data_IF_895089286490
#
_entry.id   IF_895089286490
#
_cell.length_a   1.000
_cell.length_b   1.000
_cell.length_c   1.000
_cell.angle_alpha   90.00
_cell.angle_beta   90.00
_cell.angle_gamma   90.00
#
_symmetry.space_group_name_H-M   'P 1'
#
loop_
_entity.id
_entity.type
_entity.pdbx_description
1 polymer ?
#
# COMPACT_ATOMS: atom_id res chain seq x y z
N UNK A 1 -19.21 7.16 12.41
CA UNK A 1 -18.46 6.91 11.47
C UNK A 1 -17.39 5.54 11.38
N UNK A 2 -17.59 4.55 12.42
CA UNK A 2 -16.38 3.42 12.29
C UNK A 2 -16.97 2.61 11.16
N UNK A 3 -18.68 2.52 10.64
CA UNK A 3 -18.62 1.79 9.62
C UNK A 3 -18.59 2.17 8.44
N UNK A 4 -18.81 3.42 8.37
CA UNK A 4 -18.04 3.99 6.65
C UNK A 4 -16.50 4.01 6.42
N UNK A 5 -15.74 3.54 7.19
CA UNK A 5 -14.10 3.40 7.18
C UNK A 5 -13.82 1.77 6.70
N UNK A 6 -14.83 0.99 7.18
CA UNK A 6 -14.80 -0.70 6.86
C UNK A 6 -15.44 -0.84 5.31
N UNK A 7 -16.35 -0.43 5.46
CA UNK A 7 -17.09 -0.20 4.07
C UNK A 7 -16.33 0.44 2.41
N UNK A 8 -15.45 0.91 3.04
CA UNK A 8 -14.57 2.02 2.16
C UNK A 8 -13.62 0.94 1.77
N UNK A 9 -12.79 0.24 3.01
CA UNK A 9 -11.51 -0.77 2.97
C UNK A 9 -12.38 -2.28 1.98
N UNK A 10 -13.24 -2.33 2.30
CA UNK A 10 -14.06 -3.52 1.47
C UNK A 10 -14.20 -3.19 -0.18
N UNK A 11 -14.40 -1.91 0.02
CA UNK A 11 -14.88 -1.43 -1.55
C UNK A 11 -13.41 -1.28 -2.09
N UNK A 12 -12.06 -0.33 -1.53
CA UNK A 12 -11.25 -0.63 -2.38
C UNK A 12 -10.84 -2.57 -2.52
N UNK A 13 -10.64 -3.20 -1.77
CA UNK A 13 -10.24 -4.37 -1.67
C UNK A 13 -11.41 -5.54 -3.17
N UNK A 14 -12.24 -4.78 -3.31
CA UNK A 14 -13.53 -5.22 -4.32
C UNK A 14 -12.74 -4.74 -5.48
N UNK A 15 -12.74 -3.41 -5.60
CA UNK A 15 -12.19 -2.61 -7.08
C UNK A 15 -11.12 -2.87 -7.26
N UNK A 16 -9.80 -3.22 -6.53
CA UNK A 16 -8.82 -4.05 -6.40
C UNK A 16 -8.98 -5.33 -7.25
N UNK A 17 -9.64 -6.08 -6.40
CA UNK A 17 -10.20 -7.99 -6.87
C UNK A 17 -10.88 -7.69 -8.40
N UNK A 18 -11.38 -6.97 -8.72
CA UNK A 18 -12.46 -6.54 -10.13
C UNK A 18 -11.41 -6.32 -11.04
N UNK A 19 -10.26 -5.39 -10.73
CA UNK A 19 -9.13 -5.06 -11.56
C UNK A 19 -7.88 -5.78 -12.00
N UNK A 20 -7.63 -6.45 -10.98
CA UNK A 20 -6.42 -7.40 -10.85
C UNK A 20 -5.83 -7.93 -11.56
N UNK A 21 -6.44 -8.33 -13.18
CA UNK A 21 -6.37 -9.12 -14.70
C UNK A 21 -5.14 -7.93 -14.76
N UNK A 22 -5.12 -6.92 -14.52
CA UNK A 22 -3.77 -5.58 -15.01
C UNK A 22 -3.22 -5.36 -13.92
N UNK A 23 -2.83 -6.11 -13.11
CA UNK A 23 -2.09 -6.14 -12.25
C UNK A 23 -0.70 -7.40 -11.83
N UNK A 24 0.40 -7.25 -11.82
CA UNK A 24 1.16 -8.86 -11.66
C UNK A 24 0.46 -9.29 -10.74
N UNK A 25 0.50 -10.63 -10.75
CA UNK A 25 -0.13 -11.51 -9.74
C UNK A 25 0.74 -12.15 -9.15
N UNK A 26 2.09 -12.04 -8.89
CA UNK A 26 3.17 -11.86 -7.93
C UNK A 26 3.24 -10.39 -7.12
N UNK A 27 3.11 -9.83 -7.28
CA UNK A 27 2.66 -8.46 -6.59
C UNK A 27 1.02 -8.70 -5.76
N UNK A 28 0.27 -8.96 -6.36
CA UNK A 28 -0.93 -9.10 -5.96
C UNK A 28 -0.76 -9.67 -4.71
N UNK A 29 -0.16 -10.85 -4.85
CA UNK A 29 -0.39 -12.14 -3.90
C UNK A 29 0.87 -11.15 -2.61
N UNK A 30 1.80 -11.25 -3.07
CA UNK A 30 2.77 -9.77 -2.10
C UNK A 30 1.77 -9.30 -1.29
N UNK A 31 0.99 -8.09 -1.67
CA UNK A 31 0.13 -7.35 -0.75
C UNK A 31 -0.94 -8.26 -0.10
N UNK A 32 -1.13 -9.24 -0.01
CA UNK A 32 -2.69 -9.86 0.36
C UNK A 32 -1.85 -10.53 1.60
N UNK A 33 -0.46 -11.26 1.14
CA UNK A 33 0.01 -11.53 2.04
C UNK A 33 0.38 -10.51 3.71
N UNK A 34 1.23 -9.55 3.01
CA UNK A 34 1.56 -8.49 3.91
C UNK A 34 0.14 -7.86 4.60
N UNK A 35 -0.57 -7.76 3.63
CA UNK A 35 -2.34 -7.47 4.87
C UNK A 35 -2.55 -8.13 5.97
N UNK A 36 -2.58 -9.85 5.95
CA UNK A 36 -2.48 -10.57 7.00
C UNK A 36 -1.79 -10.20 8.15
N UNK A 37 -0.43 -10.42 7.41
CA UNK A 37 1.26 -10.31 8.41
C UNK A 37 0.64 -8.49 9.49
N UNK A 38 0.40 -7.58 8.92
CA UNK A 38 0.12 -6.52 9.98
C UNK A 38 -0.82 -6.55 10.37
N UNK A 39 -2.29 -7.14 9.98
CA UNK A 39 -3.51 -7.66 10.85
C UNK A 39 -2.86 -8.65 12.03
N UNK A 40 -2.61 -9.64 11.36
CA UNK A 40 -1.69 -10.34 12.70
C UNK A 40 -0.69 -9.44 13.66
N UNK A 41 -0.10 -8.73 13.81
CA UNK A 41 0.56 -8.08 14.00
C UNK A 41 -0.10 -6.82 14.65
N UNK A 42 -1.00 -6.26 14.47
CA UNK A 42 -1.48 -5.23 15.17
C UNK A 42 -2.23 -5.98 16.36
N UNK A 43 -3.21 -7.17 16.03
CA UNK A 43 -3.90 -8.30 16.78
C UNK A 43 -2.82 -8.71 17.92
N UNK A 44 -1.28 -8.98 17.65
CA UNK A 44 -0.70 -9.44 18.68
C UNK A 44 -0.17 -8.34 19.54
N UNK A 45 -0.13 -7.26 19.28
CA UNK A 45 -0.22 -5.57 20.26
C UNK A 45 -0.67 -5.58 20.89
N UNK A 46 -2.39 -5.55 20.32
CA UNK A 46 -3.45 -5.56 21.25
C UNK A 46 -3.63 -6.61 22.41
N UNK A 47 -3.00 -7.93 21.84
CA UNK A 47 -3.22 -9.01 22.77
C UNK A 47 -2.16 -8.88 24.35
N UNK A 48 -0.90 -7.70 23.78
CA UNK A 48 0.23 -7.80 24.47
C UNK A 48 -0.18 -6.47 25.78
N UNK A 49 -1.64 -5.75 25.90
CA UNK A 49 -1.42 -4.74 26.29
C UNK A 49 -1.21 -3.36 26.15
N UNK A 50 -0.20 -3.10 24.66
CA UNK A 50 0.70 -2.24 24.21
C UNK A 50 -0.34 -0.80 24.36
N UNK A 51 -1.59 -1.14 23.95
CA UNK A 51 -2.44 0.08 24.08
C UNK A 51 -2.77 0.57 25.59
N UNK A 52 -2.99 1.84 25.45
CA UNK A 52 -2.99 2.62 27.03
C UNK A 52 -4.69 2.49 27.00
N UNK A 53 -4.93 3.20 25.82
CA UNK A 53 -6.82 3.20 25.98
C UNK A 53 -7.46 2.60 25.16
N UNK A 54 -9.21 2.08 25.27
CA UNK A 54 -9.55 1.89 24.16
C UNK A 54 -9.64 2.46 22.94
N UNK A 55 -9.62 3.73 22.81
CA UNK A 55 -9.39 4.44 22.01
C UNK A 55 -8.17 4.37 20.84
N UNK A 56 -7.44 4.64 21.73
CA UNK A 56 -5.69 4.63 20.95
C UNK A 56 -5.59 3.46 20.04
N UNK A 57 -6.38 1.84 20.64
CA UNK A 57 -5.91 0.58 19.96
C UNK A 57 -6.89 0.73 18.67
N UNK A 58 -8.24 1.59 18.88
CA UNK A 58 -9.41 1.68 17.89
C UNK A 58 -8.64 2.73 16.93
N UNK A 59 -8.03 3.78 17.38
CA UNK A 59 -8.03 4.39 15.79
C UNK A 59 -6.46 3.74 15.68
N UNK A 60 -5.33 3.65 15.82
CA UNK A 60 -4.38 2.47 15.67
C UNK A 60 -4.19 1.39 14.77
N UNK A 61 -5.90 0.46 15.00
CA UNK A 61 -6.27 -0.33 13.77
C UNK A 61 -6.69 -0.05 13.20
N UNK A 62 -7.95 1.27 13.08
CA UNK A 62 -8.26 2.02 11.59
C UNK A 62 -7.22 2.55 10.91
N UNK A 63 -6.29 3.09 11.86
CA UNK A 63 -5.02 4.32 10.27
C UNK A 63 -4.39 3.32 10.03
N UNK A 64 -4.18 2.00 10.27
CA UNK A 64 -3.12 0.85 9.79
C UNK A 64 -4.30 0.27 8.64
N UNK A 65 -5.36 0.22 8.81
CA UNK A 65 -5.83 -0.59 7.48
C UNK A 65 -6.10 0.64 6.48
N UNK A 66 -6.85 1.76 6.46
CA UNK A 66 -6.38 2.88 6.11
C UNK A 66 -5.11 3.45 4.90
N UNK A 67 -4.15 3.12 5.49
CA UNK A 67 -2.74 2.73 5.07
C UNK A 67 -2.21 1.65 4.39
N UNK A 68 -2.98 0.82 4.59
CA UNK A 68 -2.86 -0.49 3.61
C UNK A 68 -3.25 -0.61 2.41
N UNK A 69 -4.79 -0.01 2.76
CA UNK A 69 -5.60 0.41 1.55
C UNK A 69 -4.79 1.56 0.77
N UNK A 70 -4.28 2.33 1.52
CA UNK A 70 -3.91 3.73 0.10
C UNK A 70 -2.60 2.88 -0.21
N UNK A 71 -1.49 1.73 0.12
CA UNK A 71 -0.55 1.49 0.25
C UNK A 71 -0.91 0.50 -1.31
N UNK A 72 -2.05 -0.28 -1.13
CA UNK A 72 -2.38 -1.04 -2.19
C UNK A 72 -2.62 -0.51 -3.42
N UNK A 73 -3.66 0.49 -3.11
CA UNK A 73 -4.29 1.58 -4.41
C UNK A 73 -3.15 2.14 -5.15
N UNK A 74 -2.09 2.28 -4.26
CA UNK A 74 -0.98 3.56 -4.62
C UNK A 74 0.02 2.45 -5.90
N UNK A 75 0.12 1.21 -5.30
CA UNK A 75 0.90 0.11 -6.30
C UNK A 75 0.32 0.20 -7.47
N UNK A 76 -1.55 -0.37 -7.26
CA UNK A 76 -2.37 -0.63 -8.03
C UNK A 76 -2.19 0.23 -9.23
N UNK A 77 -2.32 1.97 -9.12
CA UNK A 77 -2.35 2.67 -10.17
C UNK A 77 -0.89 3.34 -10.36
N UNK A 78 0.02 2.85 -10.06
CA UNK A 78 1.31 3.03 -10.19
C UNK A 78 1.54 2.05 -11.03
N UNK A 79 1.25 0.83 -11.24
CA UNK A 79 1.72 -0.03 -12.40
C UNK A 79 0.49 0.16 -13.52
N UNK A 80 -0.23 0.80 -13.30
CA UNK A 80 -1.46 0.72 -14.48
C UNK A 80 -1.31 1.89 -15.44
N UNK A 81 -0.65 3.69 -14.32
CA UNK A 81 0.20 3.95 -14.85
C UNK A 81 1.59 3.91 -15.76
N UNK A 82 2.63 3.13 -15.08
CA UNK A 82 3.66 2.88 -15.97
C UNK A 82 3.28 1.83 -16.76
N UNK A 83 2.52 1.42 -17.23
CA UNK A 83 2.18 0.11 -18.01
C UNK A 83 1.52 0.83 -19.47
N UNK A 84 0.86 1.89 -18.98
CA UNK A 84 0.52 2.73 -20.04
C UNK A 84 1.39 3.88 -20.76
N UNK A 85 2.16 4.69 -19.90
CA UNK A 85 3.25 5.04 -20.12
C UNK A 85 4.24 4.29 -20.96
N UNK A 86 4.39 3.14 -20.38
CA UNK A 86 5.66 2.39 -21.26
C UNK A 86 5.05 2.03 -22.60
N UNK A 87 3.44 1.90 -22.87
CA UNK A 87 2.90 1.04 -24.06
C UNK A 87 2.69 2.25 -24.92
N UNK A 88 2.69 3.75 -24.57
CA UNK A 88 2.62 4.74 -25.36
C UNK A 88 3.84 5.41 -26.02
N UNK A 89 4.67 5.01 -25.14
CA UNK A 89 6.36 5.56 -25.78
C UNK A 89 6.83 4.58 -26.71
N UNK A 90 6.48 3.37 -26.16
CA UNK A 90 6.64 2.39 -27.63
C UNK A 90 5.56 2.52 -28.90
N UNK A 91 4.43 3.06 -28.91
CA UNK A 91 3.86 3.37 -29.60
C UNK A 91 4.86 4.69 -30.65
N UNK A 92 5.36 5.39 -30.25
CA UNK A 92 5.54 6.62 -30.66
C UNK A 92 7.24 6.58 -31.56
N UNK A 93 7.55 5.14 -31.58
CA UNK A 93 8.99 4.68 -31.56
C UNK A 93 10.06 5.55 -30.82
N UNK A 94 9.51 5.47 -29.49
CA UNK A 94 11.17 6.77 -28.81
C UNK A 94 11.32 5.66 -27.47
N UNK A 95 11.25 4.19 -28.00
CA UNK A 95 12.02 3.05 -27.01
C UNK A 95 13.64 3.21 -27.03
N UNK A 96 14.35 3.90 -28.10
CA UNK A 96 15.93 4.21 -27.99
C UNK A 96 16.22 5.26 -27.21
N UNK A 97 15.12 5.98 -26.49
CA UNK A 97 15.88 7.25 -25.45
C UNK A 97 16.54 6.65 -24.26
N UNK A 98 17.53 6.70 -24.09
CA UNK A 98 18.16 6.30 -23.24
C UNK A 98 17.99 6.21 -21.95
N UNK A 99 17.00 7.45 -21.36
CA UNK A 99 15.82 7.56 -20.31
C UNK A 99 14.53 6.57 -20.31
N UNK A 100 14.03 6.19 -20.81
CA UNK A 100 12.85 5.07 -21.23
C UNK A 100 13.77 3.63 -21.73
N UNK A 101 14.40 3.90 -21.73
CA UNK A 101 15.19 2.40 -21.53
C UNK A 101 15.64 1.73 -19.97
N UNK A 102 16.71 2.92 -19.36
CA UNK A 102 16.93 2.92 -17.67
C UNK A 102 15.46 2.57 -17.06
N UNK A 103 14.59 3.30 -17.51
CA UNK A 103 13.39 3.59 -16.97
C UNK A 103 12.61 1.81 -16.78
N UNK A 104 12.39 1.07 -17.78
CA UNK A 104 11.96 0.08 -18.26
C UNK A 104 12.73 -0.74 -17.72
N UNK A 105 13.92 -0.85 -17.55
CA UNK A 105 15.24 -1.78 -16.86
C UNK A 105 15.01 -1.69 -15.54
N UNK A 106 14.81 -0.39 -14.70
CA UNK A 106 15.13 -0.44 -13.21
C UNK A 106 13.39 -0.51 -12.59
N UNK A 107 12.49 -0.78 -13.97
CA UNK A 107 10.93 -0.57 -13.47
C UNK A 107 10.76 -1.21 -11.98
N UNK A 108 11.00 -2.66 -11.69
CA UNK A 108 11.20 -3.28 -10.69
C UNK A 108 11.81 -2.71 -9.15
N UNK A 109 12.85 -2.46 -9.26
CA UNK A 109 13.78 -1.14 -8.27
C UNK A 109 13.13 -0.32 -8.09
N UNK A 110 12.79 0.24 -8.92
CA UNK A 110 11.81 2.22 -8.67
C UNK A 110 10.97 1.65 -7.95
N UNK A 111 9.77 0.29 -8.30
CA UNK A 111 8.69 0.29 -7.67
C UNK A 111 8.92 -0.25 -6.53
N UNK A 112 10.06 -0.96 -6.32
CA UNK A 112 10.54 -1.53 -4.48
C UNK A 112 10.74 -0.53 -3.95
N UNK A 113 11.28 1.09 -4.24
CA UNK A 113 12.11 1.75 -3.46
C UNK A 113 10.83 2.74 -3.33
N UNK A 114 9.74 3.16 -4.04
CA UNK A 114 8.44 3.35 -3.75
C UNK A 114 7.78 2.72 -2.45
N UNK A 115 7.70 1.15 -2.76
CA UNK A 115 6.88 0.75 -1.81
C UNK A 115 8.00 0.53 0.14
N UNK A 116 8.84 0.29 -0.34
CA UNK A 116 9.69 0.65 1.12
C UNK A 116 9.69 2.07 1.95
N UNK A 117 9.87 3.35 0.74
CA UNK A 117 9.42 4.26 1.19
C UNK A 117 8.14 4.67 1.94
N UNK A 118 7.38 4.36 0.92
CA UNK A 118 6.16 4.58 2.00
C UNK A 118 5.88 3.44 2.64
N UNK A 119 6.51 2.56 3.22
CA UNK A 119 5.77 1.72 4.36
C UNK A 119 6.76 1.75 5.36
N UNK A 120 8.15 2.60 5.23
CA UNK A 120 8.71 3.34 6.61
C UNK A 120 7.84 4.29 7.23
N UNK A 121 7.81 5.27 6.11
CA UNK A 121 6.62 6.41 6.10
C UNK A 121 5.27 6.20 7.06
N UNK A 122 4.92 5.08 6.92
CA UNK A 122 3.57 4.91 7.58
C UNK A 122 3.56 3.92 8.74
N UNK A 123 4.82 3.66 9.10
CA UNK A 123 5.18 2.59 10.01
C UNK A 123 6.02 4.04 11.26
N UNK A 124 6.35 4.96 10.50
CA UNK A 124 6.75 6.13 11.66
C UNK A 124 5.42 6.98 11.98
N UNK A 125 4.48 7.24 10.95
CA UNK A 125 3.26 7.88 11.30
C UNK A 125 2.33 6.92 12.54
N UNK A 126 2.23 5.36 11.90
CA UNK A 126 1.51 5.21 13.04
C UNK A 126 2.39 5.14 14.97
N UNK A 127 3.62 4.85 14.36
CA UNK A 127 4.57 5.32 15.84
C UNK A 127 4.24 6.40 16.45
N UNK A 128 4.34 7.61 15.38
CA UNK A 128 4.10 8.64 15.84
C UNK A 128 2.62 9.13 16.89
N UNK A 129 1.30 8.43 16.27
CA UNK A 129 0.25 8.07 16.59
C UNK A 129 0.42 7.20 18.06
N UNK A 130 1.12 6.40 18.33
CA UNK A 130 1.75 5.66 19.56
C UNK A 130 1.91 6.42 20.60
N UNK A 131 2.68 7.24 19.93
CA UNK A 131 3.50 8.41 21.04
C UNK A 131 2.42 9.57 21.27
N UNK A 132 2.11 10.58 20.43
CA UNK A 132 0.78 11.23 20.53
C UNK A 132 0.30 11.44 21.65
N UNK A 133 -0.77 10.82 22.59
CA UNK A 133 -1.44 10.74 23.50
C UNK A 133 -0.04 10.61 25.26
N UNK A 134 1.60 10.95 24.93
CA UNK A 134 2.14 10.63 25.63
C UNK A 134 2.92 12.04 25.64
N UNK A 135 2.72 12.71 24.62
CA UNK A 135 3.28 14.58 24.59
C UNK A 135 1.93 15.35 24.88
#
# INVERSE_FOLDING_TARGET
>A
MKTGVFILSVLILIFIFIKRKKVDKKLFIRSIILYFIVTAIVFFLKKMGMFSTFIEEVVLIYATFIILDAYIFIIFVANLIISRLLNFQIKIGNESRPFIAMLIKNQSLIHTLYCSLFLFGSILGLYGLLLAPRL
#
